data_IF_375785105540
#
_entry.id   IF_375785105540
#
_cell.length_a   1.000
_cell.length_b   1.000
_cell.length_c   1.000
_cell.angle_alpha   90.00
_cell.angle_beta   90.00
_cell.angle_gamma   90.00
#
_symmetry.space_group_name_H-M   'P 1'
#
loop_
_entity.id
_entity.type
_entity.pdbx_description
1 polymer ?
#
# COMPACT_ATOMS: atom_id res chain seq x y z
N UNK A 1 36.10 -19.41 -37.20
CA UNK A 1 35.98 -18.82 -35.74
C UNK A 1 34.34 -19.21 -35.86
N UNK A 2 34.03 -20.37 -34.65
CA UNK A 2 32.98 -20.85 -34.91
C UNK A 2 31.62 -20.27 -33.89
N UNK A 3 30.82 -19.72 -34.74
CA UNK A 3 29.46 -19.15 -34.88
C UNK A 3 28.88 -19.70 -33.59
N UNK A 4 28.60 -21.26 -33.12
CA UNK A 4 28.50 -21.71 -32.03
C UNK A 4 28.56 -21.44 -30.85
N UNK A 5 29.70 -21.44 -30.33
CA UNK A 5 30.64 -20.68 -29.33
C UNK A 5 30.47 -19.16 -29.06
N UNK A 6 30.80 -19.15 -30.17
CA UNK A 6 29.75 -17.27 -29.53
C UNK A 6 28.61 -16.95 -29.20
N UNK A 7 27.63 -17.93 -29.96
CA UNK A 7 26.05 -17.50 -29.53
C UNK A 7 25.99 -17.86 -28.32
N UNK A 8 26.51 -19.05 -27.61
CA UNK A 8 26.43 -19.77 -26.52
C UNK A 8 27.15 -19.26 -25.18
N UNK A 9 28.57 -18.62 -25.61
CA UNK A 9 29.01 -17.67 -24.83
C UNK A 9 28.39 -16.24 -24.60
N UNK A 10 27.69 -15.90 -26.01
CA UNK A 10 26.55 -14.87 -25.81
C UNK A 10 25.65 -14.79 -24.60
N UNK A 11 24.40 -16.13 -24.55
CA UNK A 11 23.76 -15.90 -24.13
C UNK A 11 24.24 -16.38 -22.71
N UNK A 12 25.33 -17.25 -22.16
CA UNK A 12 25.75 -17.02 -20.65
C UNK A 12 25.93 -15.31 -20.82
N UNK A 13 26.20 -14.62 -21.33
CA UNK A 13 26.53 -13.08 -20.61
C UNK A 13 25.02 -12.75 -20.49
N UNK A 14 24.51 -12.73 -21.62
CA UNK A 14 22.70 -12.38 -21.18
C UNK A 14 22.16 -12.53 -19.90
N UNK A 15 22.14 -13.87 -20.10
CA UNK A 15 21.79 -14.93 -18.77
C UNK A 15 22.50 -13.74 -17.52
N UNK A 16 23.58 -14.12 -17.33
CA UNK A 16 24.24 -13.07 -16.17
C UNK A 16 24.06 -11.88 -16.24
N UNK A 17 23.87 -10.99 -17.07
CA UNK A 17 23.29 -9.49 -17.00
C UNK A 17 22.19 -9.78 -16.47
N UNK A 18 21.09 -10.46 -17.01
CA UNK A 18 19.57 -10.49 -16.85
C UNK A 18 19.48 -10.38 -15.02
N UNK A 19 20.08 -11.43 -14.31
CA UNK A 19 20.30 -11.95 -13.15
C UNK A 19 20.85 -10.39 -12.45
N UNK A 20 21.89 -10.30 -12.84
CA UNK A 20 22.88 -8.70 -12.50
C UNK A 20 22.11 -7.61 -11.83
N UNK A 21 20.83 -7.62 -13.59
CA UNK A 21 20.00 -6.43 -13.39
C UNK A 21 18.76 -6.78 -12.72
N UNK A 22 18.27 -7.99 -12.88
CA UNK A 22 16.93 -8.15 -11.50
C UNK A 22 17.22 -7.58 -10.45
N UNK A 23 18.57 -8.02 -9.67
CA UNK A 23 19.29 -7.89 -8.40
C UNK A 23 19.57 -6.19 -7.70
N UNK A 24 20.02 -5.76 -9.36
CA UNK A 24 20.45 -4.37 -8.77
C UNK A 24 19.05 -3.01 -9.04
N UNK A 25 18.35 -3.50 -9.91
CA UNK A 25 16.56 -3.27 -9.77
C UNK A 25 16.01 -3.12 -8.41
N UNK A 26 15.92 -4.09 -8.00
CA UNK A 26 15.69 -4.47 -6.20
C UNK A 26 15.77 -3.26 -5.06
N UNK A 27 17.37 -3.14 -5.22
CA UNK A 27 18.17 -2.04 -4.27
C UNK A 27 18.51 -0.80 -4.82
N UNK A 28 18.21 -0.74 -5.98
CA UNK A 28 18.13 0.55 -7.01
C UNK A 28 17.25 1.31 -7.15
N UNK A 29 15.84 0.50 -7.33
CA UNK A 29 14.71 1.17 -8.13
C UNK A 29 13.77 1.06 -6.98
N UNK A 30 14.04 0.00 -5.30
CA UNK A 30 13.19 -0.60 -4.17
C UNK A 30 12.56 0.48 -3.65
N UNK A 31 12.73 1.78 -3.69
CA UNK A 31 11.62 2.95 -3.39
C UNK A 31 11.70 4.30 -4.18
N UNK A 32 11.55 3.97 -5.43
CA UNK A 32 11.40 5.12 -6.65
C UNK A 32 10.01 4.49 -7.43
N UNK A 33 8.58 5.51 -6.43
CA UNK A 33 7.77 5.60 -6.88
C UNK A 33 6.97 6.68 -8.06
N UNK A 34 7.73 6.46 -9.19
CA UNK A 34 7.49 7.84 -10.16
C UNK A 34 6.00 7.40 -10.86
N UNK A 35 5.12 8.52 -9.72
CA UNK A 35 3.32 8.92 -10.07
C UNK A 35 3.74 9.33 -11.79
N UNK A 36 3.57 8.79 -12.35
CA UNK A 36 2.85 9.22 -14.18
C UNK A 36 1.80 9.67 -14.19
N UNK A 37 0.30 9.51 -13.38
CA UNK A 37 -0.28 10.11 -13.29
C UNK A 37 -0.25 11.88 -14.09
N UNK A 38 -1.21 12.05 -15.09
CA UNK A 38 -1.90 13.32 -15.41
C UNK A 38 -1.66 14.42 -14.11
N UNK A 39 -2.34 14.45 -13.20
CA UNK A 39 -2.47 15.12 -12.30
C UNK A 39 -1.44 14.54 -11.04
N UNK A 40 -0.78 14.08 -10.53
CA UNK A 40 -0.23 13.12 -9.64
C UNK A 40 -0.89 12.99 -8.38
N UNK A 41 -2.14 11.63 -9.20
CA UNK A 41 -3.19 11.51 -8.28
C UNK A 41 -2.53 10.72 -7.17
N UNK A 42 -1.45 10.20 -6.91
CA UNK A 42 -0.83 8.98 -5.80
C UNK A 42 0.71 9.72 -5.09
N UNK A 43 0.80 11.11 -5.94
CA UNK A 43 1.87 12.13 -4.77
C UNK A 43 0.90 12.29 -3.73
N UNK A 44 1.70 12.92 -3.02
CA UNK A 44 1.71 13.30 -1.60
C UNK A 44 1.72 14.67 -1.71
N UNK A 45 0.81 15.92 -1.33
CA UNK A 45 1.46 17.39 -1.95
C UNK A 45 2.50 18.04 -0.90
N UNK A 46 2.90 18.54 -0.94
CA UNK A 46 3.63 19.58 -0.23
C UNK A 46 3.39 20.05 1.02
N UNK A 47 2.33 20.43 0.89
CA UNK A 47 1.50 20.92 2.57
C UNK A 47 1.59 19.75 3.09
N UNK A 48 0.84 18.46 2.72
CA UNK A 48 0.89 17.40 3.54
C UNK A 48 1.78 16.45 3.74
N UNK A 49 3.31 16.62 2.74
CA UNK A 49 4.65 16.38 3.34
C UNK A 49 4.84 17.27 4.05
N UNK A 50 5.43 18.61 4.33
CA UNK A 50 5.47 19.11 5.47
C UNK A 50 4.50 19.01 6.49
N UNK A 51 3.58 18.51 6.69
CA UNK A 51 2.56 18.33 8.34
C UNK A 51 3.75 16.97 8.84
N UNK A 52 3.69 15.79 7.51
CA UNK A 52 4.38 14.61 8.19
C UNK A 52 5.65 14.63 8.67
N UNK A 53 6.22 15.47 8.31
CA UNK A 53 7.95 15.39 9.00
C UNK A 53 7.33 16.62 9.87
N UNK A 54 6.76 17.57 10.08
CA UNK A 54 6.78 18.37 11.71
C UNK A 54 5.74 18.03 12.78
N UNK A 55 5.47 16.51 12.83
CA UNK A 55 4.94 15.88 13.77
C UNK A 55 5.70 15.28 14.83
N UNK A 56 4.96 16.30 16.06
CA UNK A 56 6.02 16.19 17.18
C UNK A 56 6.04 14.58 18.11
N UNK A 57 4.61 14.75 17.61
CA UNK A 57 4.92 12.86 18.47
C UNK A 57 4.13 11.69 17.85
N UNK A 58 4.51 10.53 18.24
CA UNK A 58 4.17 9.42 17.04
C UNK A 58 2.74 8.96 17.14
N UNK A 59 1.86 8.89 16.19
CA UNK A 59 0.84 8.71 15.67
C UNK A 59 0.58 7.61 15.28
N UNK A 60 -0.43 6.54 15.75
CA UNK A 60 -0.91 5.20 15.04
C UNK A 60 -2.17 5.76 14.31
N UNK A 61 -1.93 4.69 12.86
CA UNK A 61 -3.13 5.17 11.85
C UNK A 61 -3.65 3.90 11.96
N UNK A 62 -4.88 3.29 12.24
CA UNK A 62 -5.52 2.12 12.21
C UNK A 62 -6.28 3.00 10.92
N UNK A 63 -5.51 1.56 9.59
CA UNK A 63 -6.86 1.53 8.62
C UNK A 63 -7.59 0.38 8.48
N UNK A 64 -8.76 0.74 8.81
CA UNK A 64 -9.55 -0.56 9.02
C UNK A 64 -10.48 -0.48 7.19
N UNK A 65 -10.06 -2.32 6.55
CA UNK A 65 -11.24 -2.26 5.62
C UNK A 65 -11.45 -3.59 5.19
N UNK A 66 -12.70 -3.95 4.85
CA UNK A 66 -13.27 -5.02 5.00
C UNK A 66 -12.48 -6.08 3.45
N UNK A 67 -11.31 -6.11 3.71
CA UNK A 67 -10.78 -6.99 2.45
C UNK A 67 -11.84 -8.23 1.97
N UNK A 68 -11.99 -8.97 3.02
CA UNK A 68 -12.61 -10.44 2.74
C UNK A 68 -14.06 -9.95 2.06
N UNK A 69 -15.22 -9.45 2.65
CA UNK A 69 -16.20 -9.02 2.79
C UNK A 69 -16.47 -8.16 1.42
N UNK A 70 -15.32 -8.14 0.85
CA UNK A 70 -15.54 -7.04 -0.69
C UNK A 70 -14.76 -7.70 -1.84
N UNK A 71 -14.47 -8.99 -1.32
CA UNK A 71 -14.13 -10.12 -2.38
C UNK A 71 -14.65 -10.04 -3.92
N UNK A 72 -15.70 -9.63 -4.09
CA UNK A 72 -16.89 -9.33 -5.22
C UNK A 72 -17.08 -8.04 -5.78
N UNK A 73 -16.19 -6.94 -5.34
CA UNK A 73 -16.39 -5.16 -5.52
C UNK A 73 -14.97 -5.06 -5.91
N UNK A 74 -14.17 -5.44 -7.17
CA UNK A 74 -13.32 -4.94 -7.59
C UNK A 74 -13.32 -2.99 -7.34
N UNK A 75 -14.01 -2.93 -7.97
CA UNK A 75 -13.87 -1.13 -7.44
C UNK A 75 -13.48 -0.47 -6.25
N UNK A 76 -14.54 -0.93 -5.50
CA UNK A 76 -14.06 -0.68 -4.27
C UNK A 76 -12.22 -1.27 -3.84
N UNK A 77 -12.23 -2.51 -3.96
CA UNK A 77 -10.91 -2.61 -3.48
C UNK A 77 -9.80 -2.04 -4.40
N UNK A 78 -9.95 -1.66 -5.59
CA UNK A 78 -9.20 -0.75 -6.29
C UNK A 78 -8.86 0.63 -5.72
N UNK A 79 -9.88 0.97 -5.33
CA UNK A 79 -9.95 2.40 -4.04
C UNK A 79 -9.07 2.30 -3.00
N UNK A 80 -9.69 1.43 -2.29
CA UNK A 80 -9.17 0.99 -0.74
C UNK A 80 -7.56 0.60 -1.03
N UNK A 81 -6.86 0.00 -2.13
CA UNK A 81 -5.49 -0.07 -2.57
C UNK A 81 -4.86 1.32 -2.69
N UNK A 82 -5.47 2.31 -3.02
CA UNK A 82 -4.89 3.45 -3.27
C UNK A 82 -4.80 4.16 -2.28
N UNK A 83 -6.04 4.00 -1.20
CA UNK A 83 -5.97 4.84 -0.28
C UNK A 83 -4.64 3.93 1.02
N UNK A 84 -4.92 2.34 0.81
CA UNK A 84 -3.32 1.64 1.44
C UNK A 84 -1.99 2.72 1.07
N UNK A 85 -2.16 2.66 -0.49
CA UNK A 85 -0.84 3.46 -0.55
C UNK A 85 -0.80 4.82 -0.47
N UNK A 86 -1.39 6.04 -0.33
CA UNK A 86 -1.35 6.76 0.03
C UNK A 86 -0.80 6.94 1.56
N UNK A 87 -1.49 5.82 2.85
CA UNK A 87 -1.04 6.04 3.51
C UNK A 87 -0.04 5.66 4.35
N UNK A 88 0.52 4.22 3.56
CA UNK A 88 1.83 3.70 3.12
C UNK A 88 3.08 5.14 2.67
N UNK A 89 2.70 5.76 2.23
CA UNK A 89 3.25 7.09 1.76
C UNK A 89 3.41 8.04 2.78
N UNK A 90 2.19 8.05 3.67
CA UNK A 90 2.48 9.25 5.02
C UNK A 90 3.35 8.31 5.89
N UNK A 91 3.02 7.06 6.21
CA UNK A 91 4.65 6.04 7.19
C UNK A 91 5.79 7.08 6.59
N UNK A 92 5.98 6.40 5.54
CA UNK A 92 7.49 6.73 5.01
C UNK A 92 8.00 8.25 5.15
N UNK A 93 6.86 9.42 4.26
CA UNK A 93 7.65 10.72 4.59
C UNK A 93 7.74 11.39 6.53
N UNK A 94 7.22 10.04 7.16
CA UNK A 94 6.88 11.04 8.42
C UNK A 94 8.21 10.40 9.29
N UNK A 95 8.94 9.78 8.74
CA UNK A 95 10.56 9.48 9.34
C UNK A 95 9.76 8.59 10.89
N UNK A 96 8.78 7.55 10.67
CA UNK A 96 8.73 6.77 11.85
C UNK A 96 7.46 7.51 13.12
N UNK A 97 7.51 8.75 12.75
CA UNK A 97 6.08 9.28 13.20
C UNK A 97 4.72 8.81 13.01
N UNK A 98 4.54 8.09 11.79
CA UNK A 98 3.23 8.02 11.83
C UNK A 98 3.42 6.09 11.40
N UNK A 99 2.70 5.70 12.18
CA UNK A 99 2.58 4.11 12.18
C UNK A 99 1.39 3.50 11.67
N UNK A 100 1.56 3.18 10.36
CA UNK A 100 0.02 2.83 10.03
C UNK A 100 -0.19 1.00 10.41
N UNK A 101 -1.22 0.42 10.51
CA UNK A 101 -1.74 -0.57 10.97
C UNK A 101 -3.22 -0.51 9.93
N UNK A 102 -2.91 -1.95 9.30
CA UNK A 102 -3.77 -2.19 8.14
C UNK A 102 -5.13 -3.55 8.60
N UNK A 103 -5.92 -3.26 8.96
CA UNK A 103 -6.60 -4.19 9.62
C UNK A 103 -8.05 -4.52 8.53
N UNK A 104 -8.42 -6.02 8.66
CA UNK A 104 -9.25 -6.34 8.05
C UNK A 104 -10.46 -6.85 9.22
N UNK A 105 -11.40 -6.00 9.75
CA UNK A 105 -12.76 -6.49 10.74
C UNK A 105 -13.42 -7.59 9.90
N UNK A 106 -13.24 -8.74 9.95
CA UNK A 106 -14.09 -10.07 9.63
C UNK A 106 -14.88 -9.95 10.18
N UNK A 107 -16.04 -10.35 9.89
CA UNK A 107 -17.40 -10.36 11.08
C UNK A 107 -17.67 -11.43 12.00
N UNK A 108 -18.18 -10.74 12.97
CA UNK A 108 -17.69 -11.43 14.28
C UNK A 108 -16.32 -11.66 14.89
N UNK A 109 -15.36 -10.78 14.28
CA UNK A 109 -14.14 -10.50 15.21
C UNK A 109 -13.88 -9.73 16.08
N UNK A 110 -12.84 -9.52 17.02
CA UNK A 110 -12.26 -8.81 18.04
C UNK A 110 -12.34 -7.34 16.81
N UNK A 111 -11.43 -7.43 15.54
CA UNK A 111 -11.78 -6.43 14.50
C UNK A 111 -12.33 -5.43 14.39
N UNK A 112 -13.30 -6.36 14.24
CA UNK A 112 -14.94 -5.51 13.96
C UNK A 112 -15.40 -5.08 15.36
N UNK A 113 -15.42 -5.74 16.42
CA UNK A 113 -15.33 -5.12 17.94
C UNK A 113 -14.76 -3.72 18.08
N UNK A 114 -13.79 -3.59 17.98
CA UNK A 114 -12.29 -2.41 17.69
C UNK A 114 -12.26 -1.42 16.55
N UNK A 115 -13.49 -1.71 15.59
CA UNK A 115 -13.58 -0.91 14.51
C UNK A 115 -14.95 -0.37 14.87
N UNK A 116 -16.18 -0.52 15.99
CA UNK A 116 -17.15 -0.02 16.11
C UNK A 116 -16.50 0.96 17.43
N UNK A 117 -15.72 0.34 18.13
CA UNK A 117 -15.27 0.89 19.70
C UNK A 117 -14.39 2.80 18.47
N UNK A 118 -13.69 1.92 18.02
CA UNK A 118 -13.55 3.61 17.08
C UNK A 118 -14.49 4.26 16.71
N UNK A 119 -15.71 4.08 16.60
CA UNK A 119 -16.77 5.14 16.11
C UNK A 119 -16.43 4.41 14.57
N UNK A 120 -15.90 3.53 14.00
CA UNK A 120 -16.29 3.33 12.35
C UNK A 120 -17.76 3.24 12.70
N UNK A 121 -18.27 3.20 11.17
CA UNK A 121 -19.91 3.36 11.19
C UNK A 121 -19.72 2.01 9.73
N UNK A 122 -20.59 1.03 10.32
CA UNK A 122 -20.67 -0.07 9.54
C UNK A 122 -21.69 0.24 8.71
N UNK A 123 -21.38 0.25 7.24
CA UNK A 123 -21.70 0.28 5.91
C UNK A 123 -23.00 -0.98 5.41
N UNK A 124 -23.84 -1.34 5.21
CA UNK A 124 -24.84 -2.67 4.99
C UNK A 124 -24.42 -3.20 3.49
N UNK A 125 -23.84 -3.89 3.34
CA UNK A 125 -23.93 -4.41 1.85
C UNK A 125 -25.35 -5.06 1.49
N UNK A 126 -25.92 -4.63 0.61
CA UNK A 126 -27.02 -4.72 -0.05
C UNK A 126 -27.40 -5.97 -0.45
N UNK A 127 -28.00 -6.74 -0.20
CA UNK A 127 -28.52 -8.29 -0.16
C UNK A 127 -27.64 -9.25 0.11
N UNK A 128 -26.91 -8.92 0.97
CA UNK A 128 -25.87 -10.05 1.61
C UNK A 128 -26.19 -10.28 3.48
N UNK A 129 -26.55 -9.38 4.22
CA UNK A 129 -26.67 -9.31 5.37
C UNK A 129 -25.41 -9.02 5.89
N UNK A 130 -24.54 -8.09 5.61
CA UNK A 130 -23.10 -8.25 5.47
C UNK A 130 -23.14 -6.74 5.91
N UNK A 131 -22.08 -6.52 6.51
CA UNK A 131 -21.37 -5.04 6.95
C UNK A 131 -20.21 -4.66 6.16
N UNK A 132 -20.15 -4.12 5.56
CA UNK A 132 -18.00 -3.15 5.31
C UNK A 132 -17.86 -1.89 6.10
N UNK A 133 -16.40 -2.07 6.22
CA UNK A 133 -15.86 -1.21 7.06
C UNK A 133 -15.06 -0.35 5.75
N UNK A 134 -14.48 0.45 5.98
CA UNK A 134 -13.83 1.44 5.32
C UNK A 134 -13.38 2.90 5.92
N UNK A 135 -12.30 2.77 6.70
CA UNK A 135 -12.30 3.83 7.58
C UNK A 135 -11.01 3.97 8.00
N UNK A 136 -10.31 5.13 8.73
CA UNK A 136 -8.92 5.74 9.02
C UNK A 136 -8.89 6.17 10.14
N UNK A 137 -8.58 5.21 11.58
CA UNK A 137 -8.80 5.73 13.05
C UNK A 137 -7.10 6.53 13.42
N UNK A 138 -7.13 7.97 13.77
CA UNK A 138 -6.05 8.43 14.21
C UNK A 138 -5.77 8.63 15.71
N UNK A 139 -5.12 7.65 16.09
CA UNK A 139 -4.49 8.27 17.87
C UNK A 139 -3.08 8.42 18.26
N UNK A 140 -2.96 9.21 19.54
CA UNK A 140 -1.27 9.42 19.96
C UNK A 140 -1.42 9.60 21.18
#
# INVERSE_FOLDING_TARGET
MNRTLFSSVGLGLVVVFFLGFMLANSWLLGGIRWDLTEHKLYTVSEGSRSLLQDIDEPVDFYFYFSDTVTEDLPSLRNYALRVRELLQEFEQISEGNVKLHIIDPEPFSEAEDGAAEHGLQAVPLQGRGETIYFGLVGTN
#
